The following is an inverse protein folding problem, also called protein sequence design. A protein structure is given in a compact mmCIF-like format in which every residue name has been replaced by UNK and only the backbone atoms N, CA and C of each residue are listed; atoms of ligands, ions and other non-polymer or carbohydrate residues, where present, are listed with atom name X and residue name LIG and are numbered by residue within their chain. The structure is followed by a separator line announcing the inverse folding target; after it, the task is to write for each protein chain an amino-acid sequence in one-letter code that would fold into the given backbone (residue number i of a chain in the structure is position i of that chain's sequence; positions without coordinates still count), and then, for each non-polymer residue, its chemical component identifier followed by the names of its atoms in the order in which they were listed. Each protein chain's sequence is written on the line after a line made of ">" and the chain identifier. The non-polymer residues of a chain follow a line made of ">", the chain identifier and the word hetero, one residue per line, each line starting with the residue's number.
data_IF_832629875662
#
_entry.id   IF_832629875662
#
_cell.length_a   1.000
_cell.length_b   1.000
_cell.length_c   1.000
_cell.angle_alpha   90.00
_cell.angle_beta   90.00
_cell.angle_gamma   90.00
#
_symmetry.space_group_name_H-M   'P 1'
#
loop_
_entity.id
_entity.type
_entity.pdbx_description
1 polymer ?
#
# COMPACT_ATOMS: atom_id res chain seq x y z
N UNK A 1 0.92 25.93 27.67
CA UNK A 1 0.13 24.58 26.97
C UNK A 1 -0.20 23.56 28.01
N UNK A 2 -0.56 24.18 29.66
CA UNK A 2 -0.80 23.61 30.62
C UNK A 2 -2.39 23.91 30.35
N UNK A 3 -2.65 25.30 29.85
CA UNK A 3 -3.99 25.96 30.20
C UNK A 3 -4.99 25.29 28.94
N UNK A 4 -3.99 24.94 28.09
CA UNK A 4 -5.00 24.36 26.95
C UNK A 4 -5.34 22.70 27.15
N UNK A 5 -4.58 22.04 27.64
CA UNK A 5 -4.55 20.42 28.13
C UNK A 5 -5.90 20.58 29.35
N UNK A 6 -5.62 21.19 30.32
CA UNK A 6 -7.05 21.84 31.37
C UNK A 6 -8.36 21.94 30.52
N UNK A 7 -8.54 22.83 29.89
CA UNK A 7 -9.74 23.00 29.09
C UNK A 7 -9.84 21.86 28.22
N UNK A 8 -9.49 20.80 27.61
CA UNK A 8 -9.69 19.68 26.94
C UNK A 8 -9.81 18.37 28.03
N UNK A 9 -8.98 18.72 29.53
CA UNK A 9 -9.33 17.61 30.21
C UNK A 9 -10.73 17.91 30.86
N UNK A 10 -11.17 19.34 30.86
CA UNK A 10 -12.76 19.65 31.49
C UNK A 10 -13.18 19.44 30.32
N UNK A 11 -13.53 19.81 29.06
CA UNK A 11 -14.47 19.13 27.99
C UNK A 11 -14.82 18.24 28.22
N UNK A 12 -13.76 16.83 28.34
CA UNK A 12 -13.56 15.11 28.11
C UNK A 12 -14.65 15.33 29.79
N UNK A 13 -14.50 15.93 30.67
CA UNK A 13 -15.05 15.53 32.41
C UNK A 13 -16.65 15.37 31.63
N UNK A 14 -16.92 16.58 31.07
CA UNK A 14 -18.38 17.47 31.00
C UNK A 14 -18.91 16.92 29.71
N UNK A 15 -18.24 16.18 28.53
CA UNK A 15 -18.61 14.84 27.71
C UNK A 15 -18.93 13.92 28.76
N UNK A 16 -18.13 13.44 29.39
CA UNK A 16 -18.35 11.69 30.41
C UNK A 16 -19.42 12.08 30.94
N UNK A 17 -19.64 13.24 31.72
CA UNK A 17 -20.74 13.95 32.59
C UNK A 17 -21.89 13.44 31.65
N UNK A 18 -22.02 13.65 29.96
CA UNK A 18 -23.19 14.36 29.51
C UNK A 18 -23.44 12.47 28.97
N UNK A 19 -22.14 11.83 29.23
CA UNK A 19 -22.74 10.02 28.99
C UNK A 19 -22.69 9.65 30.40
N UNK A 20 -23.46 9.77 31.11
CA UNK A 20 -23.60 9.58 32.57
C UNK A 20 -25.40 9.52 32.45
N UNK A 21 -25.94 8.49 32.29
CA UNK A 21 -27.31 8.85 32.06
C UNK A 21 -28.05 7.51 33.07
N UNK A 22 -28.87 8.58 33.98
CA UNK A 22 -29.62 7.71 35.78
C UNK A 22 -30.06 6.84 34.92
N UNK A 23 -29.73 5.85 35.47
CA UNK A 23 -30.12 4.48 34.93
C UNK A 23 -31.09 3.56 36.34
N UNK A 24 -31.80 4.68 36.60
CA UNK A 24 -32.91 4.00 37.67
C UNK A 24 -33.83 2.77 37.14
N UNK A 25 -32.80 1.50 37.01
CA UNK A 25 -33.45 0.20 36.60
C UNK A 25 -32.14 -0.76 36.45
N UNK A 26 -31.38 -0.30 36.66
CA UNK A 26 -30.25 -1.37 37.39
C UNK A 26 -29.93 -1.58 38.51
N UNK A 27 -29.91 -2.84 38.95
CA UNK A 27 -29.56 -3.35 40.39
C UNK A 27 -28.69 -2.24 41.20
N UNK A 28 -28.85 -1.78 42.23
CA UNK A 28 -28.30 -1.02 42.87
C UNK A 28 -27.39 -1.72 43.59
N UNK A 29 -25.78 -1.46 43.22
CA UNK A 29 -24.71 -2.02 44.06
C UNK A 29 -23.58 -2.16 43.32
N UNK A 30 -23.31 -2.26 42.02
CA UNK A 30 -22.27 -2.07 41.10
C UNK A 30 -21.75 -0.71 40.63
N UNK A 31 -21.02 -0.46 41.52
CA UNK A 31 -20.28 1.00 40.50
C UNK A 31 -19.33 0.04 39.57
N UNK A 32 -19.52 0.39 38.29
CA UNK A 32 -18.68 0.36 36.94
C UNK A 32 -17.06 1.10 37.49
N UNK A 33 -16.56 0.88 37.59
CA UNK A 33 -15.08 1.52 37.81
C UNK A 33 -14.32 1.59 36.12
N UNK A 34 -15.09 2.91 35.76
CA UNK A 34 -14.22 3.18 34.05
C UNK A 34 -13.24 4.00 34.47
N UNK A 35 -11.94 3.14 33.66
CA UNK A 35 -10.80 3.61 33.80
C UNK A 35 -10.45 4.24 32.01
N UNK A 36 -10.73 5.75 32.01
CA UNK A 36 -10.78 6.53 31.20
C UNK A 36 -9.70 5.62 30.09
N UNK A 37 -8.21 5.54 30.28
CA UNK A 37 -7.29 5.38 29.45
C UNK A 37 -7.32 4.09 29.25
N UNK A 38 -7.81 3.25 30.31
CA UNK A 38 -8.24 1.81 29.66
C UNK A 38 -9.13 1.69 28.54
N UNK A 39 -10.43 2.67 28.50
CA UNK A 39 -11.59 2.29 27.64
C UNK A 39 -10.64 3.90 26.24
N UNK A 40 -10.06 4.89 25.78
CA UNK A 40 -9.49 4.98 24.97
C UNK A 40 -8.49 4.31 24.52
N UNK A 41 -7.83 3.81 25.09
CA UNK A 41 -7.33 2.50 24.64
C UNK A 41 -7.46 1.24 23.93
N UNK A 42 -8.64 0.77 24.26
CA UNK A 42 -9.60 0.09 24.06
C UNK A 42 -10.25 0.26 23.13
N UNK A 43 -10.80 1.76 22.61
CA UNK A 43 -11.34 2.15 21.68
C UNK A 43 -10.52 2.61 20.52
N UNK A 44 -9.31 3.07 20.77
CA UNK A 44 -7.94 3.14 19.39
C UNK A 44 -7.95 2.24 18.62
N UNK A 45 -8.07 0.53 19.36
CA UNK A 45 -7.80 -0.59 18.71
C UNK A 45 -8.73 -0.55 18.40
N UNK A 46 -10.05 -0.58 18.45
CA UNK A 46 -11.74 -0.91 18.10
C UNK A 46 -11.39 -0.81 16.53
N UNK A 47 -11.53 -2.00 15.84
CA UNK A 47 -11.68 -2.36 14.68
C UNK A 47 -10.23 -2.89 14.33
N UNK A 48 -9.30 -2.89 14.63
CA UNK A 48 -8.15 -3.42 14.74
C UNK A 48 -8.52 -5.00 14.36
N UNK A 49 -7.06 -5.26 13.26
CA UNK A 49 -7.27 -6.87 12.68
C UNK A 49 -6.10 -7.05 14.07
N UNK A 50 -6.36 -7.91 14.73
CA UNK A 50 -5.10 -8.92 15.24
C UNK A 50 -3.89 -9.06 14.51
N UNK A 51 -2.78 -9.36 14.51
CA UNK A 51 -1.52 -10.23 14.07
C UNK A 51 -2.04 -10.88 13.39
N UNK A 52 -2.51 -12.26 14.52
CA UNK A 52 -3.18 -13.46 14.33
C UNK A 52 -3.64 -13.82 13.37
N UNK A 53 -5.14 -12.53 13.08
CA UNK A 53 -5.57 -12.34 12.05
C UNK A 53 -4.96 -12.71 10.64
N UNK A 54 -4.30 -11.12 10.94
CA UNK A 54 -3.87 -10.77 9.38
C UNK A 54 -2.84 -12.37 8.96
N UNK A 55 -2.01 -13.03 9.93
CA UNK A 55 -1.16 -14.12 9.38
C UNK A 55 -2.38 -15.10 8.42
N UNK A 56 -3.29 -15.51 9.39
CA UNK A 56 -3.97 -16.49 9.24
C UNK A 56 -4.80 -16.41 7.65
N UNK A 57 -5.50 -14.76 7.44
CA UNK A 57 -5.40 -14.13 6.07
C UNK A 57 -4.67 -14.66 5.13
N UNK A 58 -3.14 -14.09 5.27
CA UNK A 58 -2.33 -14.16 4.61
C UNK A 58 -1.49 -15.15 4.10
N UNK A 59 -1.84 -16.15 5.38
CA UNK A 59 -0.78 -17.54 4.78
C UNK A 59 -1.81 -18.75 4.22
N UNK A 60 -3.15 -17.92 4.14
CA UNK A 60 -4.55 -19.16 3.99
C UNK A 60 -4.14 -19.79 2.74
N UNK A 61 -3.41 -19.40 1.59
CA UNK A 61 -3.02 -19.59 0.24
C UNK A 61 -1.94 -20.81 0.24
N UNK A 62 -1.43 -21.46 1.54
CA UNK A 62 -0.03 -21.99 1.47
C UNK A 62 -0.19 -22.91 2.69
N UNK A 63 0.46 -24.14 2.41
CA UNK A 63 0.30 -25.20 3.55
C UNK A 63 2.02 -25.51 4.22
N UNK A 64 2.73 -24.80 3.18
CA UNK A 64 3.88 -24.69 3.18
C UNK A 64 4.62 -24.64 4.81
N UNK A 65 5.41 -24.91 5.74
CA UNK A 65 5.51 -24.07 7.30
C UNK A 65 6.60 -23.05 7.11
N UNK A 66 7.52 -23.19 5.98
CA UNK A 66 8.21 -22.38 5.95
C UNK A 66 7.73 -20.83 5.56
N UNK A 67 7.50 -20.73 4.52
CA UNK A 67 6.81 -20.19 4.21
C UNK A 67 5.62 -19.16 5.37
N UNK A 68 5.13 -20.13 5.99
CA UNK A 68 3.43 -19.66 6.94
C UNK A 68 4.82 -18.71 8.35
N UNK A 69 5.76 -18.96 8.57
CA UNK A 69 6.45 -18.46 9.13
C UNK A 69 6.92 -17.49 8.94
N UNK A 70 7.58 -16.61 7.29
CA UNK A 70 8.28 -15.99 6.56
C UNK A 70 6.46 -14.87 6.91
N UNK A 71 5.57 -15.60 6.42
CA UNK A 71 4.38 -14.42 6.50
C UNK A 71 4.23 -14.30 7.81
N UNK A 72 3.92 -14.91 9.04
CA UNK A 72 4.00 -13.99 10.59
C UNK A 72 4.89 -13.11 10.98
N UNK A 73 6.47 -13.53 10.57
CA UNK A 73 7.26 -12.29 10.34
C UNK A 73 6.89 -10.81 10.50
N UNK A 74 6.78 -11.19 9.01
CA UNK A 74 6.27 -9.70 8.52
C UNK A 74 4.89 -9.17 8.72
N UNK A 75 4.15 -10.09 8.85
CA UNK A 75 2.97 -9.62 9.96
C UNK A 75 3.31 -9.10 11.15
N UNK A 76 4.22 -10.03 12.05
CA UNK A 76 4.46 -9.10 13.16
C UNK A 76 5.53 -7.43 12.98
N UNK A 77 6.04 -7.97 12.04
CA UNK A 77 6.95 -6.07 11.57
C UNK A 77 5.59 -5.30 11.05
N UNK A 78 5.14 -5.56 10.16
CA UNK A 78 4.12 -4.48 9.32
C UNK A 78 2.29 -4.21 9.91
N UNK A 79 2.17 -5.59 10.73
CA UNK A 79 0.95 -5.54 11.33
C UNK A 79 0.08 -4.10 11.62
N UNK A 80 0.71 -3.68 12.85
CA UNK A 80 0.19 -2.64 13.67
C UNK A 80 0.41 -1.54 12.33
N UNK A 81 1.23 -0.84 11.80
CA UNK A 81 0.57 -0.29 10.57
C UNK A 81 0.32 -0.26 10.10
N UNK A 82 -0.76 -1.76 9.41
CA UNK A 82 -1.67 -2.06 8.71
C UNK A 82 -2.70 -1.24 9.33
N UNK A 83 -2.63 -1.74 10.66
CA UNK A 83 -4.16 -0.98 10.93
C UNK A 83 -4.30 0.30 11.55
N UNK A 84 -3.22 1.27 11.82
CA UNK A 84 -2.59 2.70 12.08
C UNK A 84 -3.40 3.05 10.80
N UNK A 85 -2.98 2.83 9.38
CA UNK A 85 -2.69 3.15 8.03
C UNK A 85 -4.16 2.99 7.59
N UNK A 86 -4.73 1.67 8.21
CA UNK A 86 -6.50 1.80 7.41
C UNK A 86 -7.29 2.60 8.13
N UNK A 87 -7.08 3.02 9.88
CA UNK A 87 -7.35 4.27 10.38
C UNK A 87 -7.27 5.30 9.33
N UNK A 88 -5.71 5.91 9.10
CA UNK A 88 -5.27 6.83 9.01
C UNK A 88 -6.57 7.53 7.67
N UNK A 89 -6.79 6.55 6.64
CA UNK A 89 -6.89 6.52 5.46
C UNK A 89 -8.79 6.45 5.35
N UNK A 90 -9.32 6.12 6.76
CA UNK A 90 -10.88 5.67 6.34
C UNK A 90 -10.80 4.26 6.01
N UNK A 91 -9.94 3.20 6.29
CA UNK A 91 -10.45 1.50 5.29
C UNK A 91 -10.94 1.17 7.27
N UNK A 92 -11.93 1.88 7.47
CA UNK A 92 -12.70 1.48 8.82
C UNK A 92 -13.41 0.35 8.64
N UNK A 93 -14.10 0.08 7.99
CA UNK A 93 -15.13 -0.80 7.79
C UNK A 93 -14.68 -2.39 7.75
N UNK A 94 -15.57 -3.42 8.00
CA UNK A 94 -14.58 -4.37 7.95
C UNK A 94 -14.27 -4.92 6.23
N UNK A 95 -15.35 -4.17 5.21
CA UNK A 95 -15.16 -4.75 4.01
C UNK A 95 -14.03 -4.03 3.17
N UNK A 96 -13.86 -2.09 3.30
CA UNK A 96 -12.94 -1.77 3.05
C UNK A 96 -11.38 -2.17 3.71
N UNK A 97 -11.39 -2.90 4.35
CA UNK A 97 -10.06 -3.47 5.52
C UNK A 97 -10.40 -4.44 4.59
N UNK A 98 -10.83 -5.98 4.27
CA UNK A 98 -10.94 -6.61 3.49
C UNK A 98 -10.04 -6.58 1.93
N UNK A 99 -10.35 -5.55 1.59
CA UNK A 99 -9.98 -5.05 0.11
C UNK A 99 -8.72 -4.56 0.23
N UNK A 100 -8.33 -3.73 1.01
CA UNK A 100 -7.07 -3.50 1.23
C UNK A 100 -6.01 -4.35 1.69
N UNK A 101 -6.23 -5.78 2.64
CA UNK A 101 -5.35 -6.56 2.62
C UNK A 101 -5.35 -7.41 1.22
N UNK A 102 -6.61 -7.87 0.80
CA UNK A 102 -6.62 -8.68 -0.20
C UNK A 102 -5.90 -8.23 -1.53
N UNK A 103 -6.03 -6.70 -1.55
CA UNK A 103 -5.20 -5.92 -2.67
C UNK A 103 -3.85 -5.37 -2.42
N UNK A 104 -2.96 -5.54 -1.15
CA UNK A 104 -1.95 -5.57 -0.51
C UNK A 104 -0.85 -7.27 -0.53
N UNK A 105 -1.98 -7.97 -0.48
CA UNK A 105 -1.16 -9.07 -0.09
C UNK A 105 -0.67 -9.69 -1.45
N UNK A 106 -1.32 -9.22 -3.04
CA UNK A 106 -1.18 -9.76 -3.87
C UNK A 106 0.45 -8.64 -4.68
N UNK A 107 0.02 -7.67 -4.05
CA UNK A 107 1.55 -6.34 -4.43
C UNK A 107 2.45 -6.83 -3.42
N UNK A 108 2.32 -7.51 -2.29
CA UNK A 108 3.53 -7.15 -1.67
C UNK A 108 4.48 -8.45 -1.45
N UNK A 109 3.45 -9.55 -2.07
CA UNK A 109 4.06 -11.14 -1.77
C UNK A 109 3.53 -11.55 -0.15
N UNK A 110 2.08 -11.32 -0.05
CA UNK A 110 2.69 -11.85 1.76
C UNK A 110 2.90 -10.46 2.98
N UNK A 111 3.27 -9.01 2.36
CA UNK A 111 4.33 -8.23 3.00
C UNK A 111 5.67 -8.98 2.54
N UNK A 112 6.03 -10.22 2.29
CA UNK A 112 7.50 -10.51 2.30
C UNK A 112 8.50 -9.71 0.97
N UNK A 113 7.86 -8.80 -0.36
CA UNK A 113 8.16 -8.59 -0.87
C UNK A 113 7.71 -6.64 -1.00
N UNK A 114 8.27 -5.89 -0.10
CA UNK A 114 8.36 -4.40 -0.23
C UNK A 114 8.74 -3.58 -1.22
N UNK A 115 9.69 -4.34 -2.28
CA UNK A 115 10.51 -3.40 -2.89
C UNK A 115 10.63 -4.41 -4.29
N UNK A 116 10.26 -3.94 -5.36
CA UNK A 116 10.09 -4.64 -6.75
C UNK A 116 12.00 -4.94 -7.21
N UNK A 117 12.12 -6.11 -7.04
CA UNK A 117 13.39 -6.60 -7.64
C UNK A 117 13.79 -6.43 -9.04
N UNK A 118 15.20 -6.31 -9.34
CA UNK A 118 15.76 -6.93 -10.48
C UNK A 118 15.76 -8.26 -11.19
N UNK A 119 15.61 -8.72 -12.26
CA UNK A 119 15.69 -10.14 -12.28
C UNK A 119 15.85 -10.09 -13.59
N UNK A 120 16.68 -11.36 -13.94
CA UNK A 120 17.43 -11.71 -15.22
C UNK A 120 16.43 -11.79 -16.59
N UNK A 121 16.81 -11.38 -17.32
CA UNK A 121 16.05 -11.71 -18.76
C UNK A 121 16.86 -12.72 -19.64
N UNK A 122 16.10 -14.00 -19.93
CA UNK A 122 16.89 -15.23 -20.92
C UNK A 122 16.23 -14.96 -22.06
N UNK A 123 16.81 -15.12 -22.81
CA UNK A 123 16.29 -15.51 -24.57
C UNK A 123 16.02 -17.34 -24.46
N UNK A 124 15.44 -17.92 -24.78
CA UNK A 124 15.09 -19.41 -24.80
C UNK A 124 14.29 -19.37 -25.94
N UNK A 125 14.41 -20.02 -27.00
CA UNK A 125 13.93 -20.77 -28.45
C UNK A 125 13.69 -18.80 -29.14
N UNK A 126 14.17 -18.01 -29.26
CA UNK A 126 14.36 -16.58 -29.21
C UNK A 126 12.96 -15.94 -29.26
N UNK A 127 12.39 -16.52 -27.49
CA UNK A 127 11.91 -15.53 -26.63
C UNK A 127 12.20 -15.11 -25.25
N UNK A 128 11.85 -13.81 -25.02
CA UNK A 128 12.38 -13.47 -24.00
C UNK A 128 11.26 -14.01 -22.84
N UNK A 129 12.27 -14.65 -21.68
CA UNK A 129 11.73 -15.20 -20.53
C UNK A 129 12.41 -14.45 -19.38
N UNK A 130 11.71 -14.43 -18.35
CA UNK A 130 12.12 -14.08 -16.61
C UNK A 130 12.76 -15.27 -16.41
N UNK A 131 14.11 -14.36 -15.89
CA UNK A 131 14.84 -15.52 -15.02
C UNK A 131 14.62 -15.29 -13.83
N UNK A 132 15.79 -15.75 -13.02
CA UNK A 132 16.60 -15.61 -11.36
C UNK A 132 16.35 -14.06 -11.05
N UNK A 133 16.10 -13.93 -10.26
CA UNK A 133 16.65 -12.39 -9.15
C UNK A 133 18.22 -12.28 -9.63
N UNK A 134 18.31 -10.89 -9.69
CA UNK A 134 19.82 -11.11 -9.92
C UNK A 134 20.51 -10.83 -8.67
N UNK A 135 21.74 -11.51 -8.23
CA UNK A 135 21.96 -11.84 -7.29
C UNK A 135 23.02 -10.22 -6.68
N UNK A 136 22.31 -9.09 -6.82
CA UNK A 136 23.48 -8.18 -6.89
C UNK A 136 22.98 -7.28 -6.05
N UNK A 137 23.17 -7.58 -4.52
CA UNK A 137 22.97 -6.56 -3.50
C UNK A 137 22.28 -5.24 -3.43
N UNK A 138 23.66 -4.43 -4.68
CA UNK A 138 23.33 -3.52 -4.95
C UNK A 138 22.27 -2.73 -5.55
N UNK A 139 21.89 -3.62 -6.28
CA UNK A 139 20.68 -3.70 -7.32
C UNK A 139 19.75 -4.61 -6.67
N UNK A 140 19.20 -5.10 -5.89
CA UNK A 140 18.18 -5.88 -5.02
C UNK A 140 18.53 -5.57 -3.52
N UNK A 141 18.92 -5.07 -3.12
CA UNK A 141 18.87 -4.48 -1.61
C UNK A 141 17.33 -4.58 -1.14
N UNK A 142 16.56 -5.40 -0.61
CA UNK A 142 15.63 -5.41 -0.11
C UNK A 142 14.99 -4.32 0.34
N UNK A 143 15.76 -3.82 1.72
CA UNK A 143 15.58 -3.12 2.66
C UNK A 143 15.96 -1.47 2.26
N UNK A 144 16.74 -1.21 1.35
CA UNK A 144 17.26 -0.25 1.24
C UNK A 144 17.20 0.62 -0.38
N UNK A 145 17.40 -0.23 -1.26
CA UNK A 145 17.32 0.26 -2.50
C UNK A 145 18.04 1.61 -3.26
N UNK A 146 19.31 1.69 -1.72
CA UNK A 146 20.08 2.92 -1.84
C UNK A 146 21.04 2.79 -3.30
N UNK A 147 21.23 2.20 -3.91
CA UNK A 147 22.31 2.17 -4.92
C UNK A 147 22.01 3.18 -6.11
N UNK A 148 21.05 3.66 -6.47
CA UNK A 148 20.63 4.89 -7.10
C UNK A 148 21.39 5.84 -6.73
N UNK A 149 22.00 6.19 -5.52
CA UNK A 149 22.09 7.29 -5.25
C UNK A 149 23.80 7.14 -5.54
N UNK A 150 24.05 5.99 -5.21
CA UNK A 150 25.62 5.48 -5.63
C UNK A 150 25.76 5.28 -6.70
N UNK A 151 25.64 4.49 -7.97
CA UNK A 151 25.70 4.28 -9.60
C UNK A 151 24.70 5.17 -9.93
N UNK A 152 24.42 6.04 -10.23
CA UNK A 152 23.32 7.15 -10.97
C UNK A 152 23.70 6.40 -12.86
N UNK A 153 24.78 5.92 -12.87
CA UNK A 153 24.75 6.07 -14.23
C UNK A 153 24.88 4.28 -15.25
N UNK A 154 24.77 3.41 -13.80
CA UNK A 154 24.24 1.77 -14.20
C UNK A 154 23.10 1.87 -14.37
N UNK A 155 22.58 1.64 -15.82
CA UNK A 155 21.58 0.84 -16.25
C UNK A 155 20.93 -0.78 -16.02
N UNK A 156 20.04 -0.66 -15.15
CA UNK A 156 19.24 -1.38 -15.33
C UNK A 156 18.39 -2.39 -16.13
N UNK A 157 19.26 -3.48 -17.04
CA UNK A 157 18.04 -3.39 -18.27
C UNK A 157 16.46 -4.41 -17.89
N UNK A 158 15.91 -4.55 -16.52
CA UNK A 158 14.91 -5.34 -16.16
C UNK A 158 13.82 -4.36 -15.97
N UNK A 159 14.62 -3.09 -15.52
CA UNK A 159 13.39 -1.63 -15.64
C UNK A 159 13.91 -0.64 -16.88
N UNK A 160 14.10 -0.71 -17.38
CA UNK A 160 13.98 -0.34 -18.66
C UNK A 160 13.93 -1.05 -20.08
N UNK A 161 13.71 -2.21 -19.80
CA UNK A 161 12.99 -3.28 -21.37
C UNK A 161 11.57 -3.69 -20.60
N UNK A 162 11.43 -4.47 -21.83
CA UNK A 162 10.35 -5.38 -21.51
C UNK A 162 10.40 -6.56 -20.58
N UNK A 163 9.36 -6.42 -19.54
CA UNK A 163 9.59 -7.97 -18.82
C UNK A 163 8.74 -9.25 -18.81
N UNK A 164 9.37 -10.19 -18.63
CA UNK A 164 8.77 -10.85 -18.96
C UNK A 164 8.32 -12.60 -17.95
N UNK A 165 7.87 -13.05 -17.32
CA UNK A 165 7.68 -14.14 -16.51
C UNK A 165 8.78 -15.64 -16.79
N UNK A 166 8.74 -16.22 -15.69
CA UNK A 166 9.85 -17.75 -16.58
C UNK A 166 8.71 -18.55 -17.25
N UNK A 167 7.49 -18.19 -17.66
CA UNK A 167 6.94 -18.78 -18.54
C UNK A 167 6.93 -18.11 -20.22
N UNK A 168 7.42 -17.18 -20.02
CA UNK A 168 7.55 -16.04 -21.04
C UNK A 168 6.49 -15.30 -21.40
N UNK A 169 5.56 -15.63 -20.68
CA UNK A 169 4.30 -14.24 -20.63
C UNK A 169 4.77 -13.21 -20.24
N UNK A 170 4.17 -12.17 -20.86
CA UNK A 170 4.38 -10.30 -21.11
C UNK A 170 3.65 -10.11 -19.25
N UNK A 171 4.83 -9.37 -18.66
CA UNK A 171 4.37 -8.77 -17.41
C UNK A 171 4.57 -7.44 -17.61
N UNK A 172 5.11 -6.95 -17.62
CA UNK A 172 4.88 -4.94 -18.28
C UNK A 172 6.13 -4.55 -19.46
N UNK A 173 5.74 -3.26 -19.65
CA UNK A 173 7.30 -2.83 -20.70
C UNK A 173 7.93 -1.95 -19.69
N UNK A 174 8.42 -1.20 -20.52
CA UNK A 174 9.39 -0.33 -19.80
C UNK A 174 9.15 0.46 -18.73
N UNK A 175 9.11 0.96 -17.95
CA UNK A 175 8.97 2.64 -17.18
C UNK A 175 9.89 3.75 -17.94
N UNK A 176 10.76 3.47 -18.40
CA UNK A 176 11.61 4.57 -18.81
C UNK A 176 10.80 5.93 -19.12
N UNK A 177 9.65 6.31 -19.51
CA UNK A 177 8.90 6.85 -19.93
C UNK A 177 7.66 7.25 -20.12
N UNK A 178 7.21 6.70 -18.49
CA UNK A 178 5.82 6.29 -17.80
C UNK A 178 5.41 6.44 -16.37
N UNK A 179 4.45 7.15 -16.26
CA UNK A 179 4.31 7.63 -14.90
C UNK A 179 5.62 8.63 -13.89
N UNK A 180 5.51 9.95 -15.05
CA UNK A 180 6.74 11.17 -14.64
C UNK A 180 8.37 10.45 -15.12
N UNK A 181 8.53 9.63 -14.92
CA UNK A 181 10.18 8.82 -15.60
C UNK A 181 10.68 9.26 -16.69
N UNK A 182 11.79 10.55 -16.19
CA UNK A 182 12.56 10.87 -17.72
C UNK A 182 13.83 10.35 -18.19
N UNK A 183 13.57 9.02 -18.08
CA UNK A 183 14.65 7.75 -18.97
C UNK A 183 15.35 6.26 -17.97
N UNK A 184 15.82 6.18 -18.22
CA UNK A 184 16.31 4.17 -17.91
C UNK A 184 16.61 4.35 -16.35
N UNK A 185 17.11 5.48 -15.78
CA UNK A 185 17.80 5.63 -14.82
C UNK A 185 16.57 5.96 -13.53
N UNK A 186 15.60 6.64 -14.15
CA UNK A 186 14.22 7.13 -13.53
C UNK A 186 13.06 5.33 -13.75
N UNK A 187 13.70 4.52 -14.43
CA UNK A 187 12.65 2.93 -14.03
C UNK A 187 13.11 2.73 -13.07
N UNK A 188 14.14 2.64 -13.04
CA UNK A 188 14.97 1.68 -11.59
C UNK A 188 14.94 2.56 -10.04
N UNK A 189 15.40 3.65 -10.61
CA UNK A 189 15.02 4.75 -9.16
C UNK A 189 13.22 4.44 -8.42
N UNK A 190 12.86 4.84 -9.59
CA UNK A 190 11.63 4.99 -8.81
C UNK A 190 10.71 3.24 -9.25
N UNK A 191 10.96 2.62 -8.99
CA UNK A 191 10.74 1.25 -9.44
C UNK A 191 9.53 1.06 -7.70
N UNK A 192 8.79 0.29 -8.34
CA UNK A 192 8.05 -0.22 -6.98
C UNK A 192 8.36 -0.62 -5.05
N UNK A 193 8.03 0.05 -4.47
CA UNK A 193 7.90 0.15 -3.17
C UNK A 193 6.97 0.51 -2.26
N UNK A 194 6.65 -0.36 -1.50
CA UNK A 194 5.87 -0.07 -0.03
C UNK A 194 4.42 -1.07 -0.50
N UNK A 195 3.75 -1.49 0.54
CA UNK A 195 2.59 -2.10 0.61
C UNK A 195 1.50 -2.34 -1.19
N UNK A 196 2.04 -1.29 -1.59
CA UNK A 196 1.23 -1.00 -2.62
C UNK A 196 1.82 -0.86 -4.30
N UNK A 197 3.15 -0.99 -3.93
CA UNK A 197 4.05 -1.04 -4.91
C UNK A 197 4.30 0.66 -5.83
N UNK A 198 4.17 1.69 -4.79
CA UNK A 198 4.04 3.21 -5.09
C UNK A 198 5.51 3.07 -6.78
N UNK A 199 4.97 3.50 -7.81
CA UNK A 199 5.86 3.21 -9.03
C UNK A 199 5.90 4.50 -9.67
N UNK A 200 7.22 5.15 -10.06
CA UNK A 200 7.38 6.02 -11.12
C UNK A 200 7.55 7.52 -10.10
N UNK A 201 7.93 8.44 -11.02
CA UNK A 201 8.53 9.88 -10.31
C UNK A 201 7.14 10.52 -10.00
N UNK A 202 6.46 10.67 -11.12
CA UNK A 202 5.32 11.48 -10.44
C UNK A 202 4.56 10.99 -9.19
N UNK A 203 3.90 9.45 -9.13
CA UNK A 203 3.37 8.79 -7.60
C UNK A 203 4.79 9.27 -6.70
N UNK A 204 5.55 8.87 -7.10
CA UNK A 204 6.74 9.13 -6.03
C UNK A 204 6.76 11.03 -5.65
N UNK A 205 6.72 11.66 -6.09
CA UNK A 205 6.51 13.44 -6.27
C UNK A 205 5.36 13.88 -5.56
N UNK A 206 4.11 13.09 -5.66
CA UNK A 206 2.59 12.87 -4.84
C UNK A 206 2.91 12.87 -3.69
N UNK A 207 3.26 12.19 -3.55
CA UNK A 207 3.45 11.31 -2.16
C UNK A 207 4.57 11.97 -1.22
N UNK A 208 5.65 12.85 -2.12
CA UNK A 208 6.80 13.48 -1.37
C UNK A 208 6.00 14.82 -1.31
N UNK A 209 5.16 15.26 -1.59
CA UNK A 209 4.56 16.73 -1.79
C UNK A 209 3.82 16.37 -0.04
N UNK A 210 2.73 15.19 -0.51
CA UNK A 210 1.97 14.61 0.73
C UNK A 210 2.96 14.70 2.19
N UNK A 211 3.94 14.14 2.12
CA UNK A 211 5.05 13.97 3.38
C UNK A 211 5.60 15.40 4.03
N UNK A 212 5.23 16.41 3.02
CA UNK A 212 6.02 17.63 3.47
C UNK A 212 7.71 17.59 3.14
N UNK A 213 8.23 16.36 2.38
CA UNK A 213 9.47 16.00 1.60
C UNK A 213 10.08 16.71 0.72
N UNK A 214 8.84 17.63 0.15
CA UNK A 214 9.36 18.03 -1.81
C UNK A 214 8.09 19.25 -1.29
N UNK A 215 8.46 20.54 -2.06
CA UNK A 215 7.76 21.71 -2.12
C UNK A 215 6.98 21.49 -3.34
N UNK A 216 5.96 22.37 -3.85
CA UNK A 216 5.37 22.13 -4.70
C UNK A 216 5.96 23.20 -5.72
N UNK A 217 6.41 24.28 -5.31
CA UNK A 217 7.30 25.05 -6.15
C UNK A 217 8.81 24.25 -6.38
N UNK A 218 9.12 23.48 -5.98
CA UNK A 218 10.02 22.66 -6.56
C UNK A 218 10.70 22.09 -7.91
N UNK A 219 9.42 22.08 -8.43
CA UNK A 219 9.26 21.59 -9.92
C UNK A 219 7.87 21.70 -10.55
N UNK A 220 7.12 21.60 -11.63
CA UNK A 220 6.10 21.48 -12.09
C UNK A 220 5.49 20.68 -12.98
N UNK A 221 3.75 20.86 -11.63
CA UNK A 221 2.97 19.90 -12.19
C UNK A 221 3.03 19.17 -13.42
N UNK A 222 2.48 18.29 -13.56
CA UNK A 222 2.39 17.91 -15.16
C UNK A 222 3.61 17.87 -16.11
N UNK A 223 5.00 17.57 -16.08
CA UNK A 223 6.07 17.81 -16.46
C UNK A 223 6.22 16.62 -17.69
N UNK A 224 5.66 15.60 -17.51
CA UNK A 224 5.23 14.48 -18.29
C UNK A 224 4.63 15.23 -19.48
N UNK A 225 3.96 16.15 -19.26
CA UNK A 225 2.79 16.79 -20.84
C UNK A 225 3.85 17.95 -21.78
N UNK A 226 5.20 18.11 -21.63
CA UNK A 226 5.87 18.60 -21.68
C UNK A 226 5.97 18.16 -23.60
N UNK A 227 6.23 19.08 -24.32
CA UNK A 227 6.39 18.56 -25.93
C UNK A 227 7.85 17.22 -25.85
N UNK A 228 8.86 17.91 -25.13
CA UNK A 228 10.20 17.72 -24.97
C UNK A 228 10.13 16.10 -24.52
N UNK A 229 9.08 15.96 -23.11
CA UNK A 229 9.03 14.58 -22.77
C UNK A 229 8.69 13.64 -23.45
N UNK A 230 7.77 14.00 -24.51
CA UNK A 230 7.13 12.75 -25.51
C UNK A 230 7.98 12.50 -26.67
N UNK A 231 8.82 13.51 -26.78
CA UNK A 231 10.35 13.46 -27.60
C UNK A 231 11.45 12.60 -27.03
N UNK A 232 11.37 11.98 -25.47
CA UNK A 232 12.43 12.10 -24.49
C UNK A 232 13.56 12.23 -24.90
N UNK A 233 13.42 13.76 -24.70
CA UNK A 233 14.47 14.82 -24.49
C UNK A 233 14.31 15.71 -23.74
N UNK A 234 14.74 15.10 -22.19
CA UNK A 234 14.72 15.37 -21.45
C UNK A 234 15.44 17.37 -21.05
N UNK A 235 16.90 16.90 -21.88
CA UNK A 235 17.51 18.53 -21.60
C UNK A 235 16.99 19.77 -22.40
N UNK A 236 15.78 19.31 -23.05
CA UNK A 236 15.39 20.39 -24.13
C UNK A 236 14.01 20.79 -23.14
N UNK A 237 13.39 20.04 -21.92
CA UNK A 237 12.40 20.21 -21.34
C UNK A 237 11.98 21.37 -20.58
N UNK A 238 10.76 22.39 -20.69
CA UNK A 238 10.15 23.56 -20.17
C UNK A 238 10.60 23.24 -19.07
N UNK A 239 9.48 22.43 -18.72
CA UNK A 239 8.46 21.90 -17.36
C UNK A 239 10.02 21.28 -16.41
N UNK A 240 10.10 21.39 -15.17
CA UNK A 240 11.55 21.23 -14.33
C UNK A 240 10.87 19.60 -13.65
N UNK A 241 11.02 18.11 -13.77
CA UNK A 241 10.37 17.37 -12.96
C UNK A 241 11.09 17.34 -11.34
N UNK A 242 10.33 16.53 -10.98
CA UNK A 242 10.30 16.81 -9.38
C UNK A 242 12.00 15.85 -9.48
N UNK A 243 12.78 16.39 -8.37
CA UNK A 243 13.61 15.80 -7.82
C UNK A 243 13.90 15.33 -6.74
N UNK A 244 13.96 14.30 -6.74
CA UNK A 244 14.05 13.45 -5.42
C UNK A 244 15.22 11.99 -5.01
N UNK A 245 16.20 12.19 -4.02
CA UNK A 245 17.27 11.90 -3.92
C UNK A 245 17.09 10.54 -3.38
N UNK A 246 16.14 10.31 -2.16
CA UNK A 246 15.87 9.21 -1.11
C UNK A 246 14.80 8.71 -1.69
N UNK A 247 14.57 7.74 -2.48
CA UNK A 247 13.26 6.94 -3.13
C UNK A 247 13.16 5.99 -2.16
N UNK A 248 14.15 5.24 -1.78
CA UNK A 248 14.29 4.26 -0.81
C UNK A 248 13.65 4.67 0.81
N UNK A 249 13.27 5.80 1.16
CA UNK A 249 12.56 6.42 2.62
C UNK A 249 11.19 5.80 2.38
N UNK A 250 10.24 5.18 1.62
CA UNK A 250 9.82 4.55 1.10
C UNK A 250 9.55 3.01 2.28
N UNK A 251 10.63 2.50 1.92
CA UNK A 251 11.07 1.15 2.49
C UNK A 251 12.04 0.90 3.69
N UNK A 252 12.56 2.41 4.18
CA UNK A 252 13.29 2.30 5.40
C UNK A 252 12.38 2.53 6.91
N UNK A 253 11.60 2.69 6.85
CA UNK A 253 10.44 2.62 7.37
C UNK A 253 9.51 1.86 7.95
N UNK A 254 9.01 1.08 7.96
CA UNK A 254 7.36 0.29 8.10
C UNK A 254 5.98 1.01 7.81
N UNK A 255 6.51 2.19 8.88
CA UNK A 255 5.02 3.27 8.32
C UNK A 255 5.43 3.77 7.01
N UNK A 256 6.21 4.17 6.43
CA UNK A 256 6.04 4.87 4.81
C UNK A 256 5.86 3.37 3.99
N UNK A 257 5.96 2.55 4.74
CA UNK A 257 5.97 0.97 3.55
C UNK A 257 4.58 1.12 3.45
N UNK A 258 3.92 1.14 4.58
CA UNK A 258 2.24 0.69 4.50
C UNK A 258 1.59 2.18 4.10
N UNK A 259 1.92 3.17 4.53
CA UNK A 259 1.52 4.50 4.30
C UNK A 259 1.57 4.75 2.85
N UNK A 260 2.40 4.73 1.62
CA UNK A 260 2.45 4.86 0.73
C UNK A 260 0.86 4.29 -0.05
N UNK A 261 0.82 3.13 0.50
CA UNK A 261 -0.67 2.00 0.27
C UNK A 261 -1.95 2.87 0.80
N UNK A 262 -2.05 3.27 1.64
CA UNK A 262 -3.31 4.05 1.92
C UNK A 262 -2.88 5.34 0.90
N UNK A 263 -2.68 5.69 1.08
CA UNK A 263 -2.63 7.25 0.63
C UNK A 263 -2.89 7.20 -0.82
N UNK A 264 -2.32 5.71 -1.58
CA UNK A 264 -2.40 5.47 -3.28
C UNK A 264 -3.93 5.33 -3.21
N UNK A 265 -4.65 4.66 -2.51
CA UNK A 265 -5.53 4.20 -2.57
C UNK A 265 -6.29 5.60 -2.35
N UNK A 266 -6.53 6.49 -1.31
CA UNK A 266 -6.95 7.87 -1.05
C UNK A 266 -6.84 9.01 -1.66
N UNK A 267 -5.37 8.97 -2.24
CA UNK A 267 -4.58 10.23 -2.44
C UNK A 267 -4.81 10.19 -4.23
N UNK A 268 -4.28 9.27 -4.87
CA UNK A 268 -4.03 9.28 -6.27
C UNK A 268 -5.35 8.34 -6.74
N UNK A 269 -6.10 7.35 -6.11
CA UNK A 269 -7.50 6.61 -6.42
C UNK A 269 -8.71 6.72 -5.63
N UNK A 270 -9.31 7.98 -5.52
CA UNK A 270 -10.08 8.37 -4.19
C UNK A 270 -11.04 7.22 -4.47
N UNK A 271 -11.69 7.72 -5.85
CA UNK A 271 -12.97 6.50 -6.26
C UNK A 271 -12.60 5.45 -5.93
N UNK A 272 -11.35 4.56 -5.76
CA UNK A 272 -11.58 3.01 -5.02
C UNK A 272 -12.15 2.87 -3.88
N UNK A 273 -12.25 3.92 -3.13
CA UNK A 273 -13.05 3.44 -1.66
C UNK A 273 -14.64 3.52 -2.09
N UNK A 274 -14.96 4.63 -3.01
CA UNK A 274 -16.10 3.98 -3.07
C UNK A 274 -16.51 3.23 -3.88
N UNK A 275 -15.87 2.31 -4.81
CA UNK A 275 -15.68 1.27 -5.39
C UNK A 275 -15.61 0.06 -4.36
N UNK A 276 -15.16 0.28 -2.99
CA UNK A 276 -14.86 -0.94 -2.16
C UNK A 276 -16.68 -0.91 -1.41
N UNK A 277 -17.48 0.16 -1.38
CA UNK A 277 -18.29 0.64 -0.56
C UNK A 277 -19.46 0.16 -1.65
N UNK A 278 -19.29 -0.50 -2.75
CA UNK A 278 -20.17 -0.94 -3.27
C UNK A 278 -20.91 -2.45 -3.03
N UNK A 279 -19.54 -3.00 -2.41
CA UNK A 279 -19.70 -4.36 -1.82
C UNK A 279 -20.62 -4.74 -0.59
N UNK A 280 -21.21 -3.28 -0.31
CA UNK A 280 -22.20 -3.92 0.82
C UNK A 280 -23.06 -4.27 0.83
N UNK A 281 -23.94 -4.69 -0.67
CA UNK A 281 -25.15 -5.69 -1.02
C UNK A 281 -24.65 -7.20 -0.82
N UNK A 282 -23.18 -7.21 -0.52
CA UNK A 282 -23.00 -9.00 -0.41
C UNK A 282 -23.08 -8.81 1.44
N UNK A 283 -23.23 -7.75 2.21
CA UNK A 283 -23.30 -8.12 3.58
C UNK A 283 -24.94 -8.24 4.07
N UNK A 284 -25.84 -7.75 2.95
CA UNK A 284 -27.16 -7.65 3.37
C UNK A 284 -27.92 -8.76 2.46
N UNK A 285 -26.92 -9.12 0.96
CA UNK A 285 -27.82 -10.58 0.46
C UNK A 285 -26.50 -11.70 0.70
N UNK A 286 -25.96 -11.92 1.98
CA UNK A 286 -25.30 -13.35 1.64
C UNK A 286 -26.20 -14.09 0.81
N UNK A 287 -24.90 -14.72 -0.63
CA UNK A 287 -25.29 -15.79 -1.63
C UNK A 287 -24.99 -14.91 -2.95
N UNK A 288 -25.34 -13.32 -3.54
CA UNK A 288 -24.56 -13.02 -4.72
C UNK A 288 -23.16 -12.77 -5.26
N UNK A 289 -22.63 -14.02 -5.00
CA UNK A 289 -20.95 -13.68 -5.74
C UNK A 289 -20.48 -13.56 -6.32
N UNK A 290 -21.78 -13.72 -7.78
CA UNK A 290 -21.04 -12.08 -8.86
C UNK A 290 -20.93 -10.57 -8.71
N UNK A 291 -21.77 -10.11 -7.69
CA UNK A 291 -21.37 -8.51 -7.23
C UNK A 291 -20.04 -8.46 -6.67
N UNK A 292 -19.71 -9.40 -5.50
CA UNK A 292 -18.18 -9.07 -5.13
C UNK A 292 -17.47 -9.27 -6.26
N UNK A 293 -17.30 -10.35 -6.85
CA UNK A 293 -16.42 -10.75 -8.39
C UNK A 293 -16.20 -9.08 -8.52
N UNK A 294 -17.41 -9.01 -9.27
CA UNK A 294 -17.22 -7.37 -10.05
C UNK A 294 -16.61 -6.32 -9.76
N UNK A 295 -17.03 -6.30 -8.16
CA UNK A 295 -16.43 -5.14 -6.96
C UNK A 295 -15.07 -5.11 -6.85
N UNK A 296 -14.65 -6.83 -6.95
CA UNK A 296 -13.19 -6.53 -6.47
C UNK A 296 -12.47 -6.63 -7.71
N UNK A 297 -13.11 -6.93 -8.98
CA UNK A 297 -12.15 -6.71 -10.29
C UNK A 297 -12.22 -5.18 -10.07
N UNK A 298 -13.11 -4.29 -10.05
CA UNK A 298 -13.52 -2.99 -10.08
C UNK A 298 -12.13 -2.52 -9.70
N UNK A 299 -11.74 -2.98 -7.87
CA UNK A 299 -10.63 -2.09 -7.25
C UNK A 299 -9.50 -2.84 -7.42
N UNK A 300 -9.36 -3.79 -8.26
CA UNK A 300 -8.49 -4.21 -8.88
C UNK A 300 -7.65 -3.78 -10.07
N UNK A 301 -8.82 -3.17 -11.47
CA UNK A 301 -8.02 -2.57 -11.97
C UNK A 301 -8.10 -1.19 -11.28
N UNK A 302 -8.51 -0.26 -10.48
CA UNK A 302 -8.02 0.81 -9.84
C UNK A 302 -6.86 1.28 -9.41
N UNK A 303 -6.28 0.14 -9.08
CA UNK A 303 -5.49 -0.08 -8.59
C UNK A 303 -3.82 -0.28 -9.00
N UNK A 304 -4.25 -1.32 -9.79
CA UNK A 304 -3.15 -2.02 -11.12
C UNK A 304 -3.30 -2.00 -12.18
N UNK A 305 -4.29 -1.09 -12.49
CA UNK A 305 -4.46 -0.75 -13.87
C UNK A 305 -5.16 -1.57 -15.09
N UNK A 306 -4.89 -3.06 -14.64
CA UNK A 306 -5.21 -4.63 -15.03
C UNK A 306 -5.69 -5.10 -14.21
N UNK A 307 -6.24 -6.28 -14.53
CA UNK A 307 -6.82 -7.31 -13.65
C UNK A 307 -6.00 -8.46 -13.45
N UNK A 308 -3.57 -8.06 -13.54
CA UNK A 308 -3.28 -9.04 -12.77
C UNK A 308 -3.32 -9.56 -11.39
N UNK A 309 -3.51 -10.91 -11.51
CA UNK A 309 -3.33 -11.53 -10.26
C UNK A 309 -4.87 -11.65 -9.54
N UNK A 310 -5.39 -11.13 -10.54
CA UNK A 310 -7.18 -11.06 -10.21
C UNK A 310 -7.93 -12.08 -8.89
N UNK A 311 -7.70 -13.25 -9.47
CA UNK A 311 -8.11 -14.84 -8.51
C UNK A 311 -7.40 -14.60 -7.56
N UNK A 312 -6.07 -14.41 -7.11
CA UNK A 312 -5.49 -14.31 -6.06
C UNK A 312 -6.03 -13.16 -5.23
N UNK A 313 -6.59 -11.86 -5.89
CA UNK A 313 -7.19 -10.89 -5.08
C UNK A 313 -8.71 -11.31 -4.63
N UNK A 314 -9.23 -11.70 -5.62
CA UNK A 314 -10.54 -12.32 -5.24
C UNK A 314 -10.42 -13.23 -3.97
N UNK A 315 -9.24 -14.36 -4.01
CA UNK A 315 -9.29 -15.05 -3.12
C UNK A 315 -8.67 -14.57 -1.81
N UNK A 316 -8.31 -13.65 -0.98
CA UNK A 316 -7.65 -13.02 -0.06
C UNK A 316 -8.56 -11.76 0.15
N UNK A 317 -9.64 -10.98 -0.60
CA UNK A 317 -10.33 -10.42 -0.24
C UNK A 317 -11.67 -11.14 0.57
N UNK A 318 -11.82 -12.35 -0.14
CA UNK A 318 -13.06 -13.30 0.08
C UNK A 318 -13.04 -14.26 1.69
N UNK A 319 -11.39 -14.61 1.92
CA UNK A 319 -10.84 -14.45 2.43
C UNK A 319 -10.67 -13.78 4.37
N UNK A 320 -10.34 -12.54 3.96
CA UNK A 320 -10.63 -11.66 4.63
C UNK A 320 -11.91 -11.32 5.15
N UNK A 321 -12.99 -11.14 4.21
CA UNK A 321 -14.20 -11.23 4.30
C UNK A 321 -15.08 -11.75 5.51
N UNK A 322 -14.89 -13.23 4.95
CA UNK A 322 -15.42 -14.82 5.78
C UNK A 322 -14.68 -14.96 7.23
N UNK A 323 -13.64 -14.04 7.22
CA UNK A 323 -13.10 -14.27 8.94
C UNK A 323 -13.40 -12.62 9.60
N UNK A 324 -13.57 -11.80 8.92
CA UNK A 324 -13.89 -10.30 9.60
C UNK A 324 -14.83 -9.76 9.52
N UNK A 325 -16.24 -10.55 9.13
CA UNK A 325 -17.54 -10.56 8.89
C UNK A 325 -18.19 -11.30 8.95
#
# INVERSE_FOLDING_TARGET
>A
DTAMAEADWNALIEHAKALCFDVSGLPAGRVWHFNPISFIAHFRKCGWVENSVLSLILSSNTNKAPLRKSITEAVEKYGDNINRIMLKYIMNTPIRRAHFIGQGAVESDYLMTIQEVSQKQDIINGKPVGGDIVQDSKRNERDLGHWYGEVPTEIDVYFSGKKYNKKGSYIAGSYSWSNGNCGDIDAQKFRGRGFKMLTGRANYASYWVYRGWLQTNDFDAYWWDDSEYKKKNTKKMKKKPAIINSPQKVTENEYNCIDTGGYFIRGIKPKTIQSMDDDKEYIMNKGQGENENRVIERVTKAINGADKGLEQRKFFTKKAKGIMI
#
